data_IF_518020712165
#
_entry.id   IF_518020712165
#
_cell.length_a   1.000
_cell.length_b   1.000
_cell.length_c   1.000
_cell.angle_alpha   90.00
_cell.angle_beta   90.00
_cell.angle_gamma   90.00
#
_symmetry.space_group_name_H-M   'P 1'
#
loop_
_entity.id
_entity.type
_entity.pdbx_description
1 polymer ?
#
# COMPACT_ATOMS: atom_id res chain seq x y z
N UNK A 1 -0.98 -19.66 13.25
CA UNK A 1 -2.19 -20.09 11.52
C UNK A 1 -1.60 -21.00 10.96
N UNK A 2 -2.11 -22.02 11.13
CA UNK A 2 -1.93 -23.72 9.79
C UNK A 2 -1.58 -22.74 8.77
N UNK A 3 -0.83 -23.69 7.78
CA UNK A 3 -0.92 -23.77 6.53
C UNK A 3 -2.26 -23.11 5.55
N UNK A 4 -3.52 -24.34 5.54
CA UNK A 4 -4.61 -24.30 5.19
C UNK A 4 -5.08 -23.10 5.23
N UNK A 5 -5.36 -22.61 6.59
CA UNK A 5 -5.91 -21.42 6.99
C UNK A 5 -5.18 -19.97 6.20
N UNK A 6 -3.92 -19.98 6.83
CA UNK A 6 -3.07 -19.06 6.05
C UNK A 6 -3.66 -18.72 4.29
N UNK A 7 -3.61 -20.03 3.29
CA UNK A 7 -3.99 -19.87 1.86
C UNK A 7 -5.33 -19.14 2.15
N UNK A 8 -6.05 -19.72 2.78
CA UNK A 8 -7.64 -18.67 2.69
C UNK A 8 -7.81 -17.16 3.09
N UNK A 9 -6.83 -17.31 3.72
CA UNK A 9 -6.69 -15.56 4.53
C UNK A 9 -6.10 -14.64 3.05
N UNK A 10 -5.13 -15.36 2.85
CA UNK A 10 -4.68 -14.87 1.98
C UNK A 10 -5.26 -14.83 0.27
N UNK A 11 -6.04 -15.49 0.15
CA UNK A 11 -7.20 -15.80 -0.98
C UNK A 11 -8.46 -14.64 -1.11
N UNK A 12 -8.51 -14.37 0.64
CA UNK A 12 -9.55 -13.31 0.79
C UNK A 12 -8.66 -12.04 1.08
N UNK A 13 -7.64 -11.91 0.75
CA UNK A 13 -6.97 -10.27 1.13
C UNK A 13 -6.73 -9.97 -0.57
N UNK A 14 -6.22 -10.93 -1.08
CA UNK A 14 -6.24 -10.54 -2.52
C UNK A 14 -7.59 -10.45 -3.44
N UNK A 15 -8.27 -11.05 -3.17
CA UNK A 15 -10.07 -11.15 -3.50
C UNK A 15 -10.90 -10.34 -3.60
N UNK A 16 -11.20 -10.36 -2.21
CA UNK A 16 -12.72 -9.53 -0.79
C UNK A 16 -11.86 -8.72 -1.11
N UNK A 17 -10.66 -8.03 -0.36
CA UNK A 17 -10.03 -7.19 -0.14
C UNK A 17 -9.61 -5.69 -1.10
N UNK A 18 -9.26 -6.81 -2.38
CA UNK A 18 -8.75 -6.17 -3.45
C UNK A 18 -7.21 -5.59 -3.76
N UNK A 19 -6.66 -6.49 -3.02
CA UNK A 19 -5.10 -6.46 -3.44
C UNK A 19 -4.77 -6.98 -4.39
N UNK A 20 -4.98 -7.59 -5.04
CA UNK A 20 -5.04 -8.18 -6.82
C UNK A 20 -5.10 -7.16 -7.69
N UNK A 21 -5.99 -6.08 -7.56
CA UNK A 21 -6.52 -5.37 -8.51
C UNK A 21 -5.27 -4.20 -8.81
N UNK A 22 -4.38 -3.76 -7.50
CA UNK A 22 -3.32 -2.82 -7.61
C UNK A 22 -2.40 -3.56 -8.96
N UNK A 23 -2.55 -5.04 -8.94
CA UNK A 23 -1.52 -5.25 -10.30
C UNK A 23 -1.78 -5.53 -11.27
N UNK A 24 -3.32 -5.17 -11.70
CA UNK A 24 -3.84 -5.77 -13.01
C UNK A 24 -3.02 -4.64 -13.77
N UNK A 25 -3.63 -5.06 -15.27
CA UNK A 25 -3.54 -4.10 -16.20
C UNK A 25 -2.46 -2.70 -16.14
N UNK A 26 -1.14 -3.31 -16.25
CA UNK A 26 -0.10 -2.73 -16.01
C UNK A 26 -0.17 -1.62 -14.90
N UNK A 27 -0.51 -2.12 -13.39
CA UNK A 27 -0.69 -1.54 -12.01
C UNK A 27 -1.68 0.22 -12.56
N UNK A 28 -2.79 0.11 -13.05
CA UNK A 28 -3.47 0.97 -13.15
C UNK A 28 -4.09 1.49 -11.54
N UNK A 29 -4.61 0.51 -11.26
CA UNK A 29 -4.88 1.16 -9.46
C UNK A 29 -3.68 1.39 -8.86
N UNK A 30 -2.60 0.88 -9.17
CA UNK A 30 -1.79 1.18 -8.20
C UNK A 30 -1.08 2.93 -8.63
N UNK A 31 -0.69 3.36 -10.25
CA UNK A 31 -1.13 4.18 -10.42
C UNK A 31 -2.22 5.37 -9.44
N UNK A 32 -3.13 5.07 -10.00
CA UNK A 32 -4.43 5.87 -9.27
C UNK A 32 -4.27 5.64 -7.34
N UNK A 33 -3.87 4.53 -6.89
CA UNK A 33 -3.41 4.74 -5.21
C UNK A 33 -2.10 5.90 -5.03
N UNK A 34 -1.07 6.04 -5.69
CA UNK A 34 -0.24 7.07 -5.62
C UNK A 34 -0.84 8.62 -6.24
N UNK A 35 -1.16 8.61 -7.16
CA UNK A 35 -2.32 9.68 -7.11
C UNK A 35 -2.59 10.46 -5.87
N UNK A 36 -3.69 9.37 -5.35
CA UNK A 36 -4.30 9.45 -3.86
C UNK A 36 -3.32 10.02 -2.95
N UNK A 37 -2.52 9.59 -3.00
CA UNK A 37 -1.01 9.62 -1.72
C UNK A 37 -0.93 11.15 -2.03
N UNK A 38 -0.36 11.43 -3.00
CA UNK A 38 0.24 12.92 -3.10
C UNK A 38 -0.87 13.78 -3.20
N UNK A 39 -2.16 13.59 -3.44
CA UNK A 39 -3.19 14.54 -3.41
C UNK A 39 -3.41 14.52 -1.31
N UNK A 40 -2.91 13.53 -0.65
CA UNK A 40 -3.38 13.55 0.83
C UNK A 40 -2.40 14.29 0.90
N UNK A 41 -0.78 14.25 0.77
CA UNK A 41 0.04 14.81 0.99
C UNK A 41 -0.28 16.47 0.87
N UNK A 42 -0.27 16.37 -0.56
CA UNK A 42 -0.45 18.39 -0.81
C UNK A 42 -1.54 19.08 0.48
N UNK A 43 -2.69 18.11 0.58
CA UNK A 43 -3.24 18.67 1.37
C UNK A 43 -3.43 18.88 2.80
N UNK A 44 -2.48 17.81 3.67
CA UNK A 44 -2.15 17.70 4.88
C UNK A 44 -0.49 17.80 5.36
N UNK A 45 -0.05 18.02 3.92
CA UNK A 45 1.89 18.09 4.33
C UNK A 45 2.20 18.93 3.39
N UNK A 46 1.76 20.00 3.24
CA UNK A 46 2.28 20.78 1.62
C UNK A 46 3.69 21.19 1.66
N UNK A 47 4.24 21.66 2.91
CA UNK A 47 5.92 21.58 3.06
C UNK A 47 6.48 20.50 2.45
N UNK A 48 5.98 19.12 2.50
CA UNK A 48 7.00 18.14 2.60
C UNK A 48 6.65 17.71 1.31
N UNK A 49 5.23 17.70 0.17
CA UNK A 49 4.92 17.48 -0.84
C UNK A 49 5.63 18.47 -1.98
N UNK A 50 5.80 19.71 -1.59
CA UNK A 50 6.03 20.72 -2.27
C UNK A 50 8.25 20.60 -2.28
N UNK A 51 8.48 19.72 -0.98
CA UNK A 51 9.67 19.60 -1.21
C UNK A 51 10.45 18.06 -2.44
N UNK A 52 9.24 17.06 -2.24
CA UNK A 52 9.30 15.98 -3.15
C UNK A 52 8.89 16.22 -4.49
N UNK A 53 7.97 17.77 -5.02
CA UNK A 53 8.08 18.11 -6.12
C UNK A 53 9.34 19.11 -6.61
N UNK A 54 9.91 19.47 -5.78
CA UNK A 54 11.42 20.33 -5.89
C UNK A 54 12.66 18.95 -6.60
N UNK A 55 12.22 18.25 -5.67
CA UNK A 55 13.34 16.78 -6.32
C UNK A 55 13.10 16.18 -7.63
N UNK A 56 11.64 16.07 -7.37
CA UNK A 56 11.38 15.20 -8.86
C UNK A 56 11.26 13.81 -8.31
N UNK A 57 10.64 13.75 -6.54
CA UNK A 57 10.32 12.69 -6.11
C UNK A 57 9.22 12.07 -6.40
N UNK A 58 8.33 11.28 -6.83
CA UNK A 58 7.48 10.51 -7.00
C UNK A 58 6.94 9.72 -6.26
N UNK A 59 5.99 9.18 -5.66
CA UNK A 59 5.40 8.27 -5.08
C UNK A 59 5.57 6.55 -5.71
N UNK A 60 5.70 6.54 -6.70
CA UNK A 60 5.95 5.10 -7.42
C UNK A 60 7.24 4.65 -6.13
N UNK A 61 8.51 5.80 -6.87
CA UNK A 61 9.88 5.60 -6.39
C UNK A 61 9.78 5.29 -5.39
N UNK A 62 9.16 5.65 -4.06
CA UNK A 62 8.93 4.72 -2.68
C UNK A 62 7.66 4.56 -1.94
N UNK A 63 6.60 4.46 -2.52
CA UNK A 63 5.39 3.70 -1.65
C UNK A 63 5.08 2.70 -2.95
N UNK A 64 5.70 1.91 -3.59
CA UNK A 64 4.86 0.90 -4.49
C UNK A 64 5.20 -0.28 -3.36
N UNK A 65 6.18 -0.60 -2.54
CA UNK A 65 5.98 -2.21 -1.66
C UNK A 65 5.29 -1.74 -0.89
N UNK A 66 4.56 -0.42 0.02
CA UNK A 66 4.24 0.01 0.89
C UNK A 66 2.85 -0.16 0.45
N UNK A 67 1.78 -0.22 -0.43
CA UNK A 67 0.79 -0.55 -1.64
C UNK A 67 0.91 -2.22 -1.87
N UNK A 68 1.74 -2.53 -2.74
CA UNK A 68 1.78 -3.91 -3.12
C UNK A 68 2.00 -5.30 -2.19
N UNK A 69 2.80 -4.58 -1.20
CA UNK A 69 3.24 -5.70 0.03
C UNK A 69 2.90 -5.58 1.63
N UNK A 70 1.59 -4.45 1.78
CA UNK A 70 0.72 -4.04 2.67
C UNK A 70 2.24 -3.69 3.91
N UNK A 71 3.39 -3.12 3.45
CA UNK A 71 4.53 -3.17 4.73
C UNK A 71 5.56 -4.40 4.68
N UNK A 72 4.85 -5.13 4.63
CA UNK A 72 5.58 -7.02 5.20
C UNK A 72 6.88 -6.80 4.14
N UNK A 73 6.98 -6.16 3.34
CA UNK A 73 8.48 -6.61 2.93
C UNK A 73 9.96 -5.69 3.42
N UNK A 74 9.60 -4.41 3.77
CA UNK A 74 10.39 -3.64 5.00
C UNK A 74 10.87 -3.61 6.07
N UNK A 75 9.12 -3.28 6.63
CA UNK A 75 8.82 -2.89 7.57
C UNK A 75 8.87 -3.95 9.11
N UNK A 76 9.15 -3.56 10.30
CA UNK A 76 9.16 -4.90 11.77
C UNK A 76 8.66 -5.41 11.20
N UNK A 77 8.20 -6.51 12.13
CA UNK A 77 6.61 -7.55 11.84
C UNK A 77 5.73 -7.34 13.19
N UNK A 78 6.34 -6.55 14.06
CA UNK A 78 5.16 -6.19 15.10
C UNK A 78 4.45 -5.13 14.57
N UNK A 79 4.99 -4.44 13.76
CA UNK A 79 4.02 -3.48 13.00
C UNK A 79 3.36 -3.47 11.98
N UNK A 80 4.00 -4.81 11.12
CA UNK A 80 3.22 -5.31 10.05
C UNK A 80 1.79 -6.26 10.85
N UNK A 81 1.84 -6.69 11.97
CA UNK A 81 0.97 -7.45 12.40
C UNK A 81 -0.12 -6.56 12.61
N UNK A 82 -0.07 -5.28 13.59
CA UNK A 82 -0.79 -4.45 13.40
C UNK A 82 -1.85 -3.52 12.52
N UNK A 83 -0.63 -3.52 11.50
CA UNK A 83 -1.25 -2.99 9.92
C UNK A 83 -2.37 -4.43 9.29
N UNK A 84 -2.01 -5.48 9.51
CA UNK A 84 -3.19 -6.50 9.00
C UNK A 84 -4.19 -6.40 9.55
N UNK A 85 -4.05 -6.20 11.18
CA UNK A 85 -5.24 -6.40 12.46
C UNK A 85 -5.79 -5.14 11.51
N UNK A 86 -5.51 -3.76 11.14
CA UNK A 86 -6.53 -2.97 10.84
C UNK A 86 -6.80 -2.99 9.80
N UNK A 87 -6.15 -3.68 8.67
CA UNK A 87 -6.45 -4.01 7.11
C UNK A 87 -7.67 -4.93 7.31
N UNK A 88 -7.63 -5.84 7.96
CA UNK A 88 -8.75 -6.98 8.32
C UNK A 88 -10.15 -6.42 8.90
N UNK A 89 -10.18 -5.64 9.56
CA UNK A 89 -11.45 -4.97 10.38
C UNK A 89 -12.04 -3.73 10.09
N UNK A 90 -11.16 -2.79 9.22
CA UNK A 90 -11.92 -1.78 8.65
C UNK A 90 -12.57 -1.88 7.41
#
# INVERSE_FOLDING_TARGET
MPEEQAFCVLVKIMYDYGLRDLYKNNFEDLHCKFYQLERLMQEQLPDLHNHFSDLNLEAHMYASQWFLTLFTAKFPLCMVFHIIDLLLCE
#
